data_IF_099800989341
#
_entry.id   IF_099800989341
#
_cell.length_a   1.000
_cell.length_b   1.000
_cell.length_c   1.000
_cell.angle_alpha   90.00
_cell.angle_beta   90.00
_cell.angle_gamma   90.00
#
_symmetry.space_group_name_H-M   'P 1'
#
loop_
_entity.id
_entity.type
_entity.pdbx_description
1 polymer ?
#
# COMPACT_ATOMS: atom_id res chain seq x y z
N UNK A 1 -15.54 -1.43 39.79
CA UNK A 1 -15.65 -1.09 37.67
C UNK A 1 -15.08 -2.11 37.17
N UNK A 2 -15.26 -3.28 37.04
CA UNK A 2 -14.83 -4.46 36.32
C UNK A 2 -14.23 -3.81 35.64
N UNK A 3 -13.19 -4.52 35.50
CA UNK A 3 -11.89 -4.44 34.23
C UNK A 3 -12.62 -5.00 33.09
N UNK A 4 -12.99 -4.45 32.01
CA UNK A 4 -13.75 -4.97 31.25
C UNK A 4 -12.66 -6.10 30.66
N UNK A 5 -13.52 -7.15 30.01
CA UNK A 5 -12.09 -8.46 29.56
C UNK A 5 -12.17 -7.81 27.99
N UNK A 6 -10.95 -7.71 27.89
CA UNK A 6 -10.26 -7.18 26.33
C UNK A 6 -10.09 -8.65 25.79
N UNK A 7 -11.25 -8.76 24.50
CA UNK A 7 -10.78 -9.86 23.48
C UNK A 7 -10.17 -9.24 22.30
N UNK A 8 -9.54 -10.14 21.77
CA UNK A 8 -8.75 -9.86 20.28
C UNK A 8 -9.30 -10.89 19.43
N UNK A 9 -10.16 -10.21 18.60
CA UNK A 9 -10.71 -10.37 17.23
C UNK A 9 -9.67 -10.46 16.23
N UNK A 10 -9.56 -11.32 15.47
CA UNK A 10 -8.15 -11.57 14.43
C UNK A 10 -8.85 -11.60 13.20
N UNK A 11 -8.94 -10.76 12.25
CA UNK A 11 -9.15 -10.14 11.10
C UNK A 11 -8.32 -10.03 9.98
N UNK A 12 -8.64 -11.46 8.86
CA UNK A 12 -7.59 -11.19 7.50
C UNK A 12 -6.70 -12.00 7.98
N UNK A 13 -5.43 -12.59 6.90
CA UNK A 13 -5.23 -12.23 5.62
C UNK A 13 -6.23 -12.35 4.55
N UNK A 14 -6.78 -13.53 4.63
CA UNK A 14 -7.80 -13.95 3.47
C UNK A 14 -9.38 -13.43 3.89
N UNK A 15 -9.64 -12.38 4.88
CA UNK A 15 -11.19 -11.94 5.30
C UNK A 15 -11.63 -11.51 3.92
N UNK A 16 -12.45 -11.78 3.59
CA UNK A 16 -13.72 -11.94 2.37
C UNK A 16 -13.97 -10.53 2.05
N UNK A 17 -14.19 -9.61 3.11
CA UNK A 17 -14.10 -8.24 3.30
C UNK A 17 -12.61 -7.09 3.30
N UNK A 18 -11.66 -7.89 3.08
CA UNK A 18 -10.41 -7.33 2.91
C UNK A 18 -10.00 -6.91 1.41
N UNK A 19 -10.02 -5.63 0.88
CA UNK A 19 -9.41 -5.40 -0.49
C UNK A 19 -7.84 -6.03 -1.01
N UNK A 20 -7.49 -6.16 0.27
CA UNK A 20 -5.79 -6.06 0.38
C UNK A 20 -5.57 -6.80 1.07
N UNK A 21 -4.27 -8.11 1.09
CA UNK A 21 -4.14 -8.91 2.20
C UNK A 21 -3.39 -8.28 3.36
N UNK A 22 -4.15 -8.14 4.50
CA UNK A 22 -4.11 -7.84 5.80
C UNK A 22 -4.33 -8.10 6.89
N UNK A 23 -3.16 -8.01 7.60
CA UNK A 23 -3.70 -8.75 9.16
C UNK A 23 -3.63 -8.12 10.28
N UNK A 24 -5.35 -8.18 11.15
CA UNK A 24 -5.49 -7.11 12.36
C UNK A 24 -5.60 -7.77 13.44
N UNK A 25 -5.18 -7.78 14.09
CA UNK A 25 -5.42 -8.30 15.97
C UNK A 25 -6.49 -7.03 16.40
N UNK A 26 -7.73 -7.07 16.52
CA UNK A 26 -8.52 -6.10 16.85
C UNK A 26 -8.43 -6.64 18.93
N UNK A 27 -8.29 -5.24 19.42
CA UNK A 27 -8.39 -5.26 21.15
C UNK A 27 -10.06 -4.74 21.37
N UNK A 28 -11.08 -5.67 21.39
CA UNK A 28 -12.01 -4.83 21.61
C UNK A 28 -12.51 -5.39 23.25
N UNK A 29 -13.16 -4.04 24.01
CA UNK A 29 -13.97 -4.06 25.17
C UNK A 29 -15.54 -4.05 24.61
N UNK A 30 -16.27 -5.26 24.59
CA UNK A 30 -17.83 -5.27 23.85
C UNK A 30 -17.40 -5.62 22.35
N UNK A 31 -18.16 -4.24 22.13
CA UNK A 31 -18.30 -4.23 20.57
C UNK A 31 -17.65 -2.83 20.05
N UNK A 32 -16.66 -2.17 21.29
CA UNK A 32 -15.78 -1.06 20.61
C UNK A 32 -14.16 -1.85 20.69
N UNK A 33 -14.10 -0.98 19.82
CA UNK A 33 -12.43 -1.41 19.00
C UNK A 33 -11.86 -0.92 20.46
N UNK A 34 -11.00 -1.00 20.81
CA UNK A 34 -9.92 0.01 22.10
C UNK A 34 -8.76 0.20 21.61
N UNK A 35 -7.90 -1.01 20.67
CA UNK A 35 -6.74 -0.98 20.10
C UNK A 35 -6.52 -1.88 18.80
N UNK A 36 -5.39 -1.98 18.45
CA UNK A 36 -5.81 -2.59 17.20
C UNK A 36 -3.64 -3.02 16.80
N UNK A 37 -3.49 -3.83 16.64
CA UNK A 37 -2.22 -4.18 16.50
C UNK A 37 -2.26 -4.90 14.65
N UNK A 38 -1.97 -4.18 13.82
CA UNK A 38 -1.86 -4.43 12.40
C UNK A 38 -0.27 -5.04 11.94
N UNK A 39 -0.24 -5.65 11.45
CA UNK A 39 0.48 -6.69 10.70
C UNK A 39 0.46 -6.53 8.99
N UNK A 40 1.16 -5.58 8.31
CA UNK A 40 1.68 -5.16 6.98
C UNK A 40 1.94 -6.36 6.26
N UNK A 41 2.27 -5.97 4.93
CA UNK A 41 3.50 -7.14 3.86
C UNK A 41 3.19 -8.20 3.54
N UNK A 42 2.21 -8.98 3.36
CA UNK A 42 1.87 -9.61 2.68
C UNK A 42 1.82 -9.86 1.37
N UNK A 43 1.74 -8.19 1.16
CA UNK A 43 1.70 -8.28 -0.45
C UNK A 43 3.25 -7.21 -0.48
N UNK A 44 3.84 -7.78 0.09
CA UNK A 44 5.34 -6.84 -0.07
C UNK A 44 6.17 -7.51 -1.10
N UNK A 45 6.18 -6.60 -2.64
CA UNK A 45 6.80 -6.73 -3.50
C UNK A 45 8.28 -7.06 -3.77
N UNK A 46 8.94 -5.35 -3.12
CA UNK A 46 10.28 -5.04 -3.12
C UNK A 46 10.21 -4.27 -4.56
N UNK A 47 8.95 -3.76 -4.74
CA UNK A 47 9.23 -2.59 -5.85
C UNK A 47 10.09 -1.72 -6.01
N UNK A 48 10.55 -1.08 -4.69
CA UNK A 48 11.38 -0.07 -4.52
C UNK A 48 12.85 -0.48 -4.85
N UNK A 49 13.35 -1.64 -4.29
CA UNK A 49 14.68 -2.35 -4.59
C UNK A 49 14.69 -3.02 -5.94
N UNK A 50 13.73 -3.47 -6.60
CA UNK A 50 13.28 -3.68 -8.60
C UNK A 50 13.66 -2.83 -8.90
N UNK A 51 13.60 -1.06 -8.43
CA UNK A 51 13.42 -0.02 -9.72
C UNK A 51 15.02 0.30 -9.79
N UNK A 52 15.96 -0.38 -8.28
CA UNK A 52 17.35 0.25 -8.47
C UNK A 52 18.17 -0.96 -9.49
N UNK A 53 17.31 -1.53 -10.17
CA UNK A 53 17.99 -2.25 -10.86
C UNK A 53 17.72 -2.50 -12.20
N UNK A 54 17.31 -1.20 -12.45
CA UNK A 54 16.40 -1.22 -13.61
C UNK A 54 16.63 0.14 -14.41
N UNK A 55 16.65 0.30 -16.11
CA UNK A 55 16.74 1.63 -16.67
C UNK A 55 15.37 2.18 -16.00
N UNK A 56 15.70 4.03 -15.85
CA UNK A 56 14.78 4.58 -15.34
C UNK A 56 13.47 4.67 -16.48
N UNK A 57 13.40 4.19 -18.21
CA UNK A 57 12.26 3.70 -18.75
C UNK A 57 11.61 2.35 -18.54
N UNK A 58 12.08 1.72 -17.64
CA UNK A 58 11.81 0.51 -17.69
C UNK A 58 10.90 0.90 -16.30
N UNK A 59 10.70 1.49 -15.28
CA UNK A 59 10.07 1.62 -14.29
C UNK A 59 9.03 2.40 -13.89
N UNK A 60 8.71 2.84 -15.01
CA UNK A 60 7.43 3.40 -15.86
C UNK A 60 6.30 2.10 -15.48
N UNK A 61 6.77 0.69 -16.05
CA UNK A 61 6.23 -0.35 -15.95
C UNK A 61 6.27 -0.87 -14.68
N UNK A 62 6.78 -0.56 -14.27
CA UNK A 62 7.44 -1.11 -12.76
C UNK A 62 5.77 -0.58 -11.47
N UNK A 63 6.14 0.78 -11.37
CA UNK A 63 5.41 1.57 -10.78
C UNK A 63 3.51 1.49 -11.06
N UNK A 64 3.46 1.29 -12.48
CA UNK A 64 1.85 0.89 -12.78
C UNK A 64 1.60 -0.50 -11.85
N UNK A 65 2.12 -1.20 -11.19
CA UNK A 65 2.60 -2.82 -11.12
C UNK A 65 2.17 -2.15 -9.05
N UNK A 66 1.98 -1.01 -8.33
CA UNK A 66 2.07 -0.66 -7.51
C UNK A 66 0.81 -1.02 -6.86
N UNK A 67 -0.22 -0.78 -7.29
CA UNK A 67 -1.93 -0.66 -7.13
C UNK A 67 -2.46 -1.35 -8.30
N UNK A 68 -3.51 -2.29 -7.88
CA UNK A 68 -4.51 -3.05 -9.23
C UNK A 68 -5.38 -1.69 -9.65
N UNK A 69 -5.76 -0.55 -9.42
CA UNK A 69 -6.44 -0.02 -9.61
C UNK A 69 -6.08 1.60 -10.25
N UNK A 70 -5.11 1.48 -9.75
CA UNK A 70 -4.49 2.90 -10.06
C UNK A 70 -3.38 3.09 -11.28
N UNK A 71 -3.28 2.00 -12.41
CA UNK A 71 -2.11 1.63 -13.15
C UNK A 71 -1.83 3.21 -14.05
N UNK A 72 -3.00 4.10 -13.74
CA UNK A 72 -2.34 5.05 -14.89
C UNK A 72 -2.00 6.45 -13.85
N UNK A 73 -2.53 6.68 -12.50
CA UNK A 73 -2.08 7.08 -11.51
C UNK A 73 -0.46 7.83 -11.49
N UNK A 74 -0.21 6.23 -10.97
CA UNK A 74 1.34 5.73 -10.25
C UNK A 74 2.37 6.34 -11.82
N UNK A 75 1.92 5.92 -13.00
CA UNK A 75 2.74 6.02 -13.94
C UNK A 75 3.66 7.40 -14.02
N UNK A 76 2.12 8.59 -14.32
CA UNK A 76 2.38 9.48 -14.26
C UNK A 76 2.99 10.24 -13.59
N UNK A 77 3.28 10.10 -12.03
CA UNK A 77 3.74 10.47 -10.66
C UNK A 77 5.04 10.45 -11.17
N UNK A 78 5.38 8.80 -11.55
CA UNK A 78 7.09 8.59 -11.98
C UNK A 78 7.16 9.55 -13.17
N UNK A 79 6.70 9.78 -13.94
CA UNK A 79 7.26 10.65 -14.95
C UNK A 79 7.30 12.34 -14.48
N UNK A 80 6.40 12.68 -13.72
CA UNK A 80 6.19 13.84 -14.03
C UNK A 80 7.90 14.28 -12.91
N UNK A 81 7.69 13.10 -11.89
CA UNK A 81 8.81 12.93 -11.21
C UNK A 81 10.33 13.36 -11.68
N UNK A 82 10.26 12.37 -12.81
CA UNK A 82 11.74 12.24 -14.06
C UNK A 82 11.96 13.70 -14.51
N UNK A 83 10.96 14.42 -14.97
CA UNK A 83 10.77 15.23 -15.43
C UNK A 83 11.65 16.46 -14.93
N UNK A 84 10.87 16.73 -13.83
CA UNK A 84 11.28 18.00 -13.02
C UNK A 84 12.69 17.63 -12.43
N UNK A 85 12.80 16.12 -12.36
CA UNK A 85 14.30 15.69 -11.95
C UNK A 85 15.38 16.37 -13.29
N UNK A 86 14.64 16.42 -14.33
CA UNK A 86 15.74 16.49 -15.46
C UNK A 86 15.21 17.96 -15.75
N UNK A 87 14.57 18.89 -15.26
CA UNK A 87 13.76 20.08 -15.84
C UNK A 87 13.29 20.17 -17.00
N UNK A 88 12.80 19.20 -17.38
CA UNK A 88 11.90 19.47 -18.60
C UNK A 88 11.09 20.23 -18.67
N UNK A 89 10.46 21.04 -19.43
CA UNK A 89 8.78 21.83 -19.88
C UNK A 89 8.43 20.80 -20.87
N UNK A 90 7.55 20.23 -20.27
CA UNK A 90 6.37 19.37 -21.23
C UNK A 90 5.60 20.37 -22.06
N UNK A 91 5.53 20.20 -23.21
CA UNK A 91 4.64 20.58 -24.49
C UNK A 91 3.29 20.90 -23.93
N UNK A 92 2.16 21.60 -24.24
CA UNK A 92 0.63 21.31 -24.64
C UNK A 92 0.28 20.46 -26.03
N UNK A 93 -0.61 20.13 -25.64
CA UNK A 93 -1.04 18.99 -26.21
C UNK A 93 -1.91 19.03 -27.52
#
# INVERSE_FOLDING_TARGET
>A
MEKNKKVVVPIGPYHPLLEEPEYFELYCEGERVVDVKWQPGYNHRGIEKLSESRHWEQVTFLVERICGICSTSHPIAYCNAVEDLLGIDIPER
#
